data_IF_666287142584
#
_entry.id   IF_666287142584
#
_cell.length_a   1.000
_cell.length_b   1.000
_cell.length_c   1.000
_cell.angle_alpha   90.00
_cell.angle_beta   90.00
_cell.angle_gamma   90.00
#
_symmetry.space_group_name_H-M   'P 1'
#
loop_
_entity.id
_entity.type
_entity.pdbx_description
1 polymer ?
#
# COMPACT_ATOMS: atom_id res chain seq x y z
N UNK A 1 4.53 3.29 -14.20
CA UNK A 1 3.06 3.09 -15.30
C UNK A 1 2.14 3.96 -13.66
N UNK A 2 1.18 4.76 -14.19
CA UNK A 2 0.48 5.25 -12.88
C UNK A 2 -0.84 5.21 -13.26
N UNK A 3 -1.51 4.46 -11.79
CA UNK A 3 -2.71 3.47 -12.05
C UNK A 3 -3.60 4.65 -10.82
N UNK A 4 -4.54 4.30 -11.07
CA UNK A 4 -5.61 4.90 -10.04
C UNK A 4 -5.77 4.27 -9.06
N UNK A 5 -6.53 4.39 -7.81
CA UNK A 5 -7.09 3.67 -6.51
C UNK A 5 -7.46 2.61 -6.89
N UNK A 6 -8.86 2.45 -7.74
CA UNK A 6 -9.26 1.33 -8.53
C UNK A 6 -8.44 0.66 -9.25
N UNK A 7 -7.69 0.71 -10.09
CA UNK A 7 -6.60 0.40 -11.03
C UNK A 7 -5.64 -0.73 -10.15
N UNK A 8 -5.32 0.15 -9.20
CA UNK A 8 -4.41 -0.76 -8.13
C UNK A 8 -4.97 -1.70 -7.43
N UNK A 9 -5.94 -1.76 -6.84
CA UNK A 9 -7.16 -2.08 -6.10
C UNK A 9 -7.21 -4.02 -7.00
N UNK A 10 -7.76 -3.32 -8.74
CA UNK A 10 -7.93 -4.23 -9.49
C UNK A 10 -6.83 -5.25 -9.81
N UNK A 11 -5.85 -4.80 -9.53
CA UNK A 11 -4.86 -5.15 -10.31
C UNK A 11 -3.84 -6.45 -8.94
N UNK A 12 -4.30 -6.22 -7.64
CA UNK A 12 -3.76 -6.99 -6.50
C UNK A 12 -5.02 -7.43 -6.21
N UNK A 13 -6.52 -7.94 -7.00
CA UNK A 13 -7.68 -8.67 -6.75
C UNK A 13 -8.08 -8.61 -5.19
N UNK A 14 -8.02 -6.52 -5.10
CA UNK A 14 -9.04 -6.34 -3.84
C UNK A 14 -9.94 -5.05 -3.44
N UNK A 15 -10.30 -4.97 -2.54
CA UNK A 15 -10.88 -3.98 -2.75
C UNK A 15 -10.04 -2.76 -2.31
N UNK A 16 -10.93 -1.38 -3.47
CA UNK A 16 -10.18 -0.45 -2.97
C UNK A 16 -10.38 0.46 -1.73
N UNK A 17 -10.91 -0.28 -0.71
CA UNK A 17 -10.72 0.47 0.76
C UNK A 17 -9.77 -0.61 1.29
N UNK A 18 -9.11 -1.75 1.02
CA UNK A 18 -8.32 -2.01 1.70
C UNK A 18 -6.68 -1.51 1.27
N UNK A 19 -6.39 -1.31 0.37
CA UNK A 19 -5.62 -0.38 -0.21
C UNK A 19 -5.24 1.18 0.54
N UNK A 20 -6.59 1.66 0.40
CA UNK A 20 -6.93 2.99 1.60
C UNK A 20 -6.52 2.41 3.10
N UNK A 21 -6.79 1.26 3.40
CA UNK A 21 -6.41 0.79 4.61
C UNK A 21 -4.85 0.63 4.88
N UNK A 22 -4.29 0.24 3.90
CA UNK A 22 -2.81 0.29 3.77
C UNK A 22 -1.46 1.61 4.03
N UNK A 23 -3.01 2.59 3.50
CA UNK A 23 -2.23 4.35 3.28
C UNK A 23 -2.44 4.58 4.57
N UNK A 24 -3.93 4.11 5.36
CA UNK A 24 -4.16 5.15 6.20
C UNK A 24 -3.32 4.68 7.44
N UNK A 25 -2.74 3.58 7.56
CA UNK A 25 -1.54 2.67 8.13
C UNK A 25 -0.85 3.01 8.27
N UNK A 26 -0.16 3.59 7.27
CA UNK A 26 1.08 4.21 7.05
C UNK A 26 2.29 2.81 6.14
N UNK A 27 1.65 1.88 5.97
CA UNK A 27 2.18 1.02 4.70
C UNK A 27 2.49 0.95 3.73
N UNK A 28 2.29 2.36 3.34
CA UNK A 28 2.68 2.83 2.10
C UNK A 28 3.03 4.37 2.03
N UNK A 29 4.69 4.02 3.04
CA UNK A 29 5.13 5.40 2.98
C UNK A 29 5.69 6.87 2.01
N UNK A 30 5.44 6.50 0.41
CA UNK A 30 5.36 7.25 -0.62
C UNK A 30 4.40 8.17 -0.45
N UNK A 31 3.16 7.70 0.81
CA UNK A 31 1.63 8.12 0.01
C UNK A 31 1.68 8.98 1.72
N UNK A 32 2.08 9.94 2.03
CA UNK A 32 1.80 11.12 2.85
C UNK A 32 0.33 11.65 3.19
N UNK A 33 -1.00 10.60 3.56
CA UNK A 33 -1.97 11.53 3.79
C UNK A 33 -2.85 11.79 3.05
N UNK A 34 -2.80 12.18 1.38
CA UNK A 34 -3.58 12.59 1.03
C UNK A 34 -4.17 11.63 -0.35
N UNK A 35 -5.72 12.11 0.06
CA UNK A 35 -6.46 11.48 -0.54
C UNK A 35 -6.82 11.69 -2.21
N UNK A 36 -6.80 13.07 -1.83
CA UNK A 36 -6.55 13.78 -3.38
C UNK A 36 -6.34 13.17 -4.50
N UNK A 37 -7.06 12.28 -5.50
CA UNK A 37 -7.15 11.92 -6.82
C UNK A 37 -5.35 11.46 -7.45
N UNK A 38 -4.64 11.24 -7.10
CA UNK A 38 -3.28 11.26 -7.53
C UNK A 38 -2.91 9.72 -8.05
N UNK A 39 -2.72 9.43 -9.28
CA UNK A 39 -2.35 8.60 -9.71
C UNK A 39 -0.89 7.78 -8.22
N UNK A 40 -1.11 6.49 -8.54
CA UNK A 40 -0.01 5.48 -7.74
C UNK A 40 0.67 5.27 -8.90
N UNK A 41 2.42 5.77 -8.50
CA UNK A 41 3.24 5.36 -9.29
C UNK A 41 3.88 4.05 -8.92
N UNK A 42 4.84 3.73 -9.36
CA UNK A 42 5.83 2.48 -9.30
C UNK A 42 6.69 2.26 -7.97
N UNK A 43 6.78 3.21 -7.28
CA UNK A 43 7.49 3.01 -5.92
C UNK A 43 5.61 2.83 -4.96
N UNK A 44 4.83 3.65 -4.80
CA UNK A 44 3.89 3.02 -4.27
C UNK A 44 2.76 1.49 -4.63
N UNK A 45 3.34 1.67 -6.14
CA UNK A 45 2.73 -0.08 -5.77
C UNK A 45 3.70 -0.87 -5.68
N UNK A 46 4.76 -0.74 -5.35
CA UNK A 46 5.76 -1.67 -4.44
C UNK A 46 5.42 -1.90 -3.44
N UNK A 47 4.97 -0.92 -2.45
CA UNK A 47 5.00 -0.97 -1.32
C UNK A 47 3.63 -1.56 -0.87
N UNK A 48 2.41 -1.05 -1.98
CA UNK A 48 1.42 -2.06 -1.85
C UNK A 48 1.35 -3.33 -1.94
N UNK A 49 2.16 -3.56 -3.13
CA UNK A 49 2.13 -5.58 -3.67
C UNK A 49 3.53 -5.67 -2.36
N UNK A 50 4.14 -5.74 -1.53
CA UNK A 50 5.04 -6.19 -0.21
C UNK A 50 4.27 -6.04 0.67
N UNK A 51 3.27 -5.03 0.98
CA UNK A 51 2.57 -4.97 2.46
C UNK A 51 1.14 -5.89 1.99
N UNK A 52 0.54 -6.20 0.85
CA UNK A 52 -0.48 -6.66 0.46
C UNK A 52 0.08 -8.53 0.39
N UNK A 53 1.78 -9.18 0.09
CA UNK A 53 1.92 -9.84 -0.16
C UNK A 53 2.39 -9.97 1.95
N UNK A 54 2.58 -9.34 2.59
CA UNK A 54 2.91 -9.69 4.02
C UNK A 54 1.42 -10.22 4.60
N UNK A 55 0.73 -9.80 4.23
CA UNK A 55 -0.25 -9.67 4.75
C UNK A 55 -1.32 -11.35 4.45
N UNK A 56 -1.29 -11.43 2.85
CA UNK A 56 -2.03 -12.71 2.41
C UNK A 56 -1.14 -14.24 3.02
N UNK A 57 0.18 -13.47 3.18
CA UNK A 57 1.22 -14.56 4.13
C UNK A 57 0.68 -14.87 5.98
N UNK A 58 -0.22 -14.28 6.15
CA UNK A 58 -0.30 -14.38 7.50
C UNK A 58 0.59 -13.58 8.53
N UNK A 59 0.94 -12.49 7.84
CA UNK A 59 1.45 -11.48 8.95
C UNK A 59 0.35 -10.50 9.11
N UNK A 60 0.71 -9.60 10.61
CA UNK A 60 -0.34 -9.02 11.02
C UNK A 60 -0.14 -7.50 10.24
N UNK A 61 -1.04 -6.88 9.69
CA UNK A 61 -0.01 -4.73 9.57
C UNK A 61 0.10 -4.30 10.55
N UNK A 62 0.65 -4.56 11.83
CA UNK A 62 1.16 -4.41 12.76
C UNK A 62 2.97 -4.69 12.35
N UNK A 63 2.79 -6.06 11.83
CA UNK A 63 4.08 -6.64 11.76
C UNK A 63 4.86 -5.92 10.18
N UNK A 64 4.19 -5.76 9.50
CA UNK A 64 4.48 -5.05 8.07
C UNK A 64 4.87 -3.74 8.14
N UNK A 65 4.39 -2.85 9.36
CA UNK A 65 4.23 -1.82 9.70
C UNK A 65 5.81 -1.13 10.51
N UNK A 66 6.18 -2.22 11.25
CA UNK A 66 7.51 -2.44 12.38
C UNK A 66 8.23 -2.69 11.04
N UNK A 67 8.04 -3.64 10.18
CA UNK A 67 9.04 -3.72 9.17
C UNK A 67 9.62 -2.28 7.93
N UNK A 68 8.37 -1.34 7.65
CA UNK A 68 8.90 -0.52 6.72
C UNK A 68 9.08 0.76 8.02
N UNK A 69 8.84 0.90 9.08
CA UNK A 69 10.01 1.69 9.65
C UNK A 69 11.16 1.80 9.94
N UNK A 70 11.95 -0.02 9.20
CA UNK A 70 13.20 -0.57 9.59
C UNK A 70 13.63 0.06 8.37
N UNK A 71 13.07 0.26 7.41
CA UNK A 71 13.30 0.65 5.49
C UNK A 71 13.91 2.06 5.82
N UNK A 72 15.24 2.15 5.40
CA UNK A 72 15.98 3.46 4.84
C UNK A 72 15.20 4.09 3.83
N UNK A 73 13.66 5.30 3.84
CA UNK A 73 12.75 5.90 3.08
C UNK A 73 13.41 7.11 2.93
#
# INVERSE_FOLDING_TARGET
>A
MKLTLNETAAKFDVAPAVIDDYIKNGLVPSRAQTVDDIAFDETDMYWVEMAHCFIENGSSVEDVKELIKRCKI
#
